data_IF_848515558281
#
_entry.id   IF_848515558281
#
_cell.length_a   1.000
_cell.length_b   1.000
_cell.length_c   1.000
_cell.angle_alpha   90.00
_cell.angle_beta   90.00
_cell.angle_gamma   90.00
#
_symmetry.space_group_name_H-M   'P 1'
#
loop_
_entity.id
_entity.type
_entity.pdbx_description
1 polymer ?
#
# COMPACT_ATOMS: atom_id res chain seq x y z
N UNK A 1 1.79 3.20 0.39
CA UNK A 1 2.64 4.49 0.42
C UNK A 1 3.46 4.20 1.75
N UNK A 2 4.70 5.06 1.81
CA UNK A 2 5.53 5.39 2.72
C UNK A 2 5.73 6.49 3.32
N UNK A 3 5.39 6.43 4.70
CA UNK A 3 5.26 7.60 5.52
C UNK A 3 6.42 8.94 4.86
N UNK A 4 7.54 8.32 4.65
CA UNK A 4 8.78 9.69 3.90
C UNK A 4 8.43 10.21 2.45
N UNK A 5 7.57 9.28 1.74
CA UNK A 5 6.75 10.29 0.52
C UNK A 5 6.37 10.80 0.87
N UNK A 6 5.24 10.79 1.65
CA UNK A 6 3.79 11.22 1.83
C UNK A 6 4.32 12.70 2.91
N UNK A 7 5.49 12.65 3.82
CA UNK A 7 6.17 13.59 4.26
C UNK A 7 7.17 14.66 3.23
N UNK A 8 7.08 14.59 2.34
CA UNK A 8 8.33 14.79 1.29
C UNK A 8 7.27 15.85 0.94
N UNK A 9 6.36 14.70 0.41
CA UNK A 9 5.23 16.11 -0.78
C UNK A 9 4.50 16.45 -0.02
N UNK A 10 4.11 16.49 1.43
CA UNK A 10 3.55 17.46 1.88
C UNK A 10 4.58 18.78 2.61
N UNK A 11 5.63 18.73 2.23
CA UNK A 11 6.72 19.80 2.60
C UNK A 11 6.47 20.70 1.79
N UNK A 12 6.62 19.44 0.08
CA UNK A 12 6.47 20.19 -1.10
C UNK A 12 5.20 21.20 -1.51
N UNK A 13 4.15 20.53 -1.32
CA UNK A 13 3.20 20.94 -1.00
C UNK A 13 2.97 22.22 -0.36
N UNK A 14 3.26 22.41 0.42
CA UNK A 14 3.17 23.49 1.65
C UNK A 14 4.11 24.98 0.81
N UNK A 15 5.17 24.41 0.91
CA UNK A 15 6.22 25.21 -0.03
C UNK A 15 6.06 25.99 -1.52
N UNK A 16 4.89 25.11 -2.44
CA UNK A 16 4.17 25.77 -3.55
C UNK A 16 2.89 26.13 -3.26
N UNK A 17 2.77 26.39 -1.87
CA UNK A 17 1.77 27.05 -1.81
C UNK A 17 0.32 26.17 -2.43
N UNK A 18 0.09 25.13 -2.14
CA UNK A 18 -0.98 24.14 -2.66
C UNK A 18 -1.52 24.08 -1.62
N UNK A 19 -3.03 24.19 -2.07
CA UNK A 19 -4.01 24.35 -1.26
C UNK A 19 -5.51 22.70 -1.45
N UNK A 20 -6.36 23.11 -0.70
CA UNK A 20 -7.72 22.03 -0.36
C UNK A 20 -7.18 20.48 -0.30
N UNK A 21 -8.20 19.52 -0.40
CA UNK A 21 -7.77 17.96 -0.44
C UNK A 21 -7.37 17.56 -1.41
N UNK A 22 -6.11 16.42 -1.12
CA UNK A 22 -5.12 15.63 -1.85
C UNK A 22 -5.71 14.23 -1.15
N UNK A 23 -5.86 12.94 -2.49
CA UNK A 23 -5.52 11.34 -1.73
C UNK A 23 -4.29 11.33 -2.51
N UNK A 24 -3.08 11.28 -1.32
CA UNK A 24 -2.05 10.77 -1.04
C UNK A 24 -1.81 9.28 -0.97
N UNK A 25 -1.54 8.38 -1.82
CA UNK A 25 -1.91 7.34 -2.23
C UNK A 25 -1.10 7.03 -3.33
N UNK A 26 -0.30 6.08 -3.63
CA UNK A 26 0.12 4.85 -4.58
C UNK A 26 -0.61 4.71 -5.65
N UNK A 27 -0.53 4.93 -7.05
CA UNK A 27 -1.43 4.96 -8.14
C UNK A 27 -1.64 3.35 -8.77
N UNK A 28 -2.97 3.07 -8.76
CA UNK A 28 -3.31 1.67 -9.15
C UNK A 28 -2.03 0.77 -9.70
N UNK A 29 -1.77 -0.05 -9.43
CA UNK A 29 -0.90 -1.28 -10.15
C UNK A 29 0.80 -0.95 -9.81
N UNK A 30 0.75 0.67 -8.64
CA UNK A 30 1.98 0.63 -8.07
C UNK A 30 2.66 -0.67 -6.95
N UNK A 31 1.59 -1.52 -6.31
CA UNK A 31 1.67 -2.64 -5.71
C UNK A 31 1.12 -3.36 -5.61
N UNK A 32 0.91 -4.70 -5.05
CA UNK A 32 0.20 -5.72 -5.44
C UNK A 32 0.37 -6.45 -4.52
N UNK A 33 -0.69 -7.29 -3.06
CA UNK A 33 -0.87 -8.25 -2.29
C UNK A 33 0.75 -9.20 -2.42
N UNK A 34 0.23 -9.47 -3.32
CA UNK A 34 1.77 -10.93 -4.09
C UNK A 34 3.36 -10.47 -4.10
N UNK A 35 3.30 -9.18 -4.58
CA UNK A 35 4.62 -8.54 -4.82
C UNK A 35 5.33 -8.07 -3.66
N UNK A 36 4.35 -7.48 -2.44
CA UNK A 36 4.50 -7.06 -1.13
C UNK A 36 5.38 -8.45 -0.42
N UNK A 37 4.62 -9.39 -0.50
CA UNK A 37 5.36 -10.40 0.28
C UNK A 37 6.04 -11.32 -0.21
N UNK A 38 6.40 -11.15 -1.39
CA UNK A 38 7.73 -11.53 -2.39
C UNK A 38 8.56 -10.49 -2.09
N UNK A 39 8.94 -9.39 -1.56
CA UNK A 39 9.65 -8.12 -1.53
C UNK A 39 9.84 -8.63 -0.29
N UNK A 40 9.12 -8.55 0.60
CA UNK A 40 9.35 -9.21 2.17
C UNK A 40 10.28 -10.42 2.14
N UNK A 41 10.13 -11.61 1.63
CA UNK A 41 10.66 -13.03 1.39
C UNK A 41 11.59 -12.89 0.72
N UNK A 42 11.89 -11.65 -0.17
CA UNK A 42 13.61 -11.50 -0.97
C UNK A 42 14.43 -10.80 0.02
N UNK A 43 14.32 -9.91 0.60
CA UNK A 43 14.48 -9.21 1.90
C UNK A 43 15.30 -10.04 3.06
N UNK A 44 14.01 -10.90 3.74
CA UNK A 44 14.31 -11.41 4.23
C UNK A 44 15.10 -12.85 4.99
N UNK A 45 15.98 -13.28 3.66
CA UNK A 45 16.52 -14.00 3.08
C UNK A 45 16.05 -15.64 2.55
N UNK A 46 14.78 -15.30 2.59
CA UNK A 46 13.91 -16.17 1.42
C UNK A 46 13.06 -17.31 1.33
N UNK A 47 13.33 -18.10 2.82
CA UNK A 47 13.19 -19.04 3.23
C UNK A 47 11.19 -19.19 3.70
N UNK A 48 10.74 -18.01 3.37
CA UNK A 48 9.11 -18.27 3.67
C UNK A 48 8.40 -18.84 2.33
N UNK A 49 7.61 -19.78 2.84
CA UNK A 49 7.10 -20.02 1.10
C UNK A 49 5.48 -19.65 1.55
N UNK A 50 5.10 -19.29 0.61
CA UNK A 50 3.61 -18.38 0.31
C UNK A 50 2.58 -19.22 0.11
N UNK A 51 1.76 -19.05 1.10
CA UNK A 51 0.30 -19.87 0.43
C UNK A 51 -0.74 -18.91 0.10
N UNK A 52 -2.04 -18.67 -1.15
CA UNK A 52 -2.52 -18.38 -1.20
C UNK A 52 -3.70 -18.82 -0.52
N UNK A 53 -5.07 -18.43 -0.22
CA UNK A 53 -5.59 -18.82 0.75
C UNK A 53 -6.90 -18.01 0.11
N UNK A 54 -8.81 -18.96 -0.17
CA UNK A 54 -9.57 -18.45 -0.69
C UNK A 54 -10.43 -17.54 0.60
N UNK A 55 -10.57 -16.69 -0.44
CA UNK A 55 -11.36 -15.37 1.05
C UNK A 55 -12.29 -15.85 1.45
N UNK A 56 -13.40 -16.50 1.13
CA UNK A 56 -14.50 -17.47 2.08
C UNK A 56 -13.59 -18.22 2.50
N UNK A 57 -12.44 -19.03 3.19
CA UNK A 57 -12.02 -19.80 3.76
C UNK A 57 -11.48 -18.70 5.56
N UNK A 58 -11.11 -17.65 4.50
CA UNK A 58 -10.55 -16.72 5.63
C UNK A 58 -11.66 -16.32 6.49
N UNK A 59 -12.63 -15.54 5.93
CA UNK A 59 -14.29 -15.15 6.51
C UNK A 59 -14.66 -16.17 6.98
N UNK A 60 -14.92 -17.28 7.43
CA UNK A 60 -15.97 -18.71 7.74
C UNK A 60 -14.63 -19.04 8.91
N UNK A 61 -13.30 -18.49 9.33
CA UNK A 61 -12.70 -18.82 10.19
C UNK A 61 -12.72 -17.05 11.11
N UNK A 62 -13.48 -16.25 10.71
CA UNK A 62 -14.05 -14.99 11.45
C UNK A 62 -12.88 -13.93 11.30
N UNK A 63 -11.41 -14.22 10.24
CA UNK A 63 -10.95 -13.09 9.99
C UNK A 63 -11.59 -12.20 9.45
N UNK A 64 -11.03 -11.06 10.27
CA UNK A 64 -12.00 -9.49 10.35
C UNK A 64 -10.91 -9.19 9.25
N UNK A 65 -11.35 -7.93 8.25
CA UNK A 65 -11.02 -7.03 6.89
C UNK A 65 -9.51 -6.63 8.07
N UNK A 66 -9.04 -5.55 7.84
CA UNK A 66 -7.60 -4.99 8.25
C UNK A 66 -7.31 -4.84 9.86
N UNK A 67 -7.76 -6.56 10.37
CA UNK A 67 -8.03 -6.43 11.82
C UNK A 67 -6.46 -7.56 11.81
N UNK A 68 -6.77 -8.81 11.79
CA UNK A 68 -6.07 -9.78 11.66
C UNK A 68 -5.19 -10.22 10.58
N UNK A 69 -5.34 -9.62 9.19
CA UNK A 69 -4.54 -9.70 8.02
C UNK A 69 -4.59 -8.48 7.69
N UNK A 70 -3.32 -7.63 8.14
CA UNK A 70 -2.78 -6.39 7.57
C UNK A 70 -2.69 -6.49 6.00
N UNK A 71 -3.90 -5.04 5.68
CA UNK A 71 -4.00 -4.46 3.94
C UNK A 71 -5.13 -5.70 3.17
N UNK A 72 -5.39 -6.46 3.97
CA UNK A 72 -6.31 -7.82 3.27
C UNK A 72 -7.88 -7.21 3.53
N UNK A 73 -8.40 -6.74 2.26
CA UNK A 73 -10.12 -6.56 2.72
C UNK A 73 -10.51 -7.34 1.27
N UNK A 74 -11.77 -8.15 1.82
CA UNK A 74 -12.72 -8.74 0.54
C UNK A 74 -12.70 -7.96 -0.27
N UNK A 75 -13.22 -8.92 -1.20
CA UNK A 75 -13.89 -8.61 -2.54
C UNK A 75 -15.11 -8.31 -2.54
N UNK A 76 -15.34 -7.99 -1.90
CA UNK A 76 -17.27 -8.26 -1.18
C UNK A 76 -18.05 -7.06 -2.02
N UNK A 77 -18.92 -6.79 -2.56
CA UNK A 77 -19.60 -5.75 -2.98
C UNK A 77 -19.42 -4.03 -1.87
N UNK A 78 -18.65 -3.02 -1.89
CA UNK A 78 -19.07 -2.60 -1.47
C UNK A 78 -17.30 -1.84 -0.64
N UNK A 79 -16.91 -3.33 -0.54
CA UNK A 79 -15.45 -3.12 0.06
C UNK A 79 -14.15 -3.35 -0.61
N UNK A 80 -14.16 -3.85 -2.31
CA UNK A 80 -13.63 -4.12 -3.55
C UNK A 80 -12.61 -2.63 -3.74
N UNK A 81 -13.51 -1.46 -3.64
CA UNK A 81 -13.13 -0.04 -4.05
C UNK A 81 -12.76 0.68 -3.07
N UNK A 82 -12.18 -0.20 -2.04
CA UNK A 82 -11.24 0.71 -0.65
C UNK A 82 -10.02 0.98 -1.44
N UNK A 83 -9.26 0.20 -2.46
CA UNK A 83 -7.96 0.99 -2.82
C UNK A 83 -8.13 1.72 -4.37
N UNK A 84 -9.59 1.66 -4.50
CA UNK A 84 -9.37 2.08 -5.82
C UNK A 84 -9.71 4.32 -5.87
N UNK A 85 -8.49 5.15 -5.33
CA UNK A 85 -8.67 6.28 -5.54
C UNK A 85 -8.27 6.67 -6.28
N UNK A 86 -8.97 8.16 -6.63
CA UNK A 86 -8.47 8.96 -7.72
C UNK A 86 -6.72 9.52 -7.09
N UNK A 87 -6.23 9.43 -7.70
CA UNK A 87 -4.87 10.50 -7.36
C UNK A 87 -4.31 11.32 -8.69
N UNK A 88 -5.50 11.79 -9.57
CA UNK A 88 -4.91 12.49 -10.61
C UNK A 88 -4.14 13.60 -10.14
N UNK A 89 -5.51 14.23 -9.19
CA UNK A 89 -4.83 15.73 -8.54
C UNK A 89 -3.82 15.66 -8.22
N UNK A 90 -2.85 14.60 -6.98
CA UNK A 90 -1.75 14.36 -6.38
C UNK A 90 -0.62 14.29 -7.76
N UNK A 91 -0.29 13.25 -8.66
CA UNK A 91 0.81 12.99 -9.57
C UNK A 91 0.69 14.42 -10.32
N UNK A 92 -0.65 15.02 -10.57
CA UNK A 92 -0.51 16.52 -11.86
C UNK A 92 0.43 17.56 -10.59
N UNK A 93 0.12 17.19 -9.48
CA UNK A 93 0.76 18.27 -8.28
C UNK A 93 2.29 17.39 -7.88
N UNK A 94 2.79 16.94 -8.76
CA UNK A 94 3.87 16.43 -8.99
C UNK A 94 4.84 15.18 -8.04
N UNK A 95 3.92 14.65 -7.29
CA UNK A 95 4.14 13.65 -6.29
C UNK A 95 4.81 12.17 -7.40
N UNK A 96 5.75 11.73 -5.96
CA UNK A 96 6.64 10.83 -5.95
C UNK A 96 6.80 9.89 -5.10
N UNK A 97 6.35 8.86 -5.65
CA UNK A 97 6.17 7.26 -4.84
C UNK A 97 7.67 6.49 -4.91
N UNK A 98 8.15 6.10 -4.13
CA UNK A 98 9.41 5.05 -4.24
C UNK A 98 9.12 3.42 -4.23
N UNK A 99 9.66 2.86 -5.06
CA UNK A 99 9.65 1.16 -5.43
C UNK A 99 9.12 1.09 -3.64
N UNK A 100 8.12 -0.23 -4.04
CA UNK A 100 7.81 -1.18 -2.61
C UNK A 100 9.04 -2.02 -2.19
N UNK A 101 10.18 -2.31 -2.70
CA UNK A 101 11.17 -2.78 -2.61
C UNK A 101 12.18 -2.07 -1.68
N UNK A 102 12.29 -0.92 -1.55
CA UNK A 102 12.90 0.04 -1.15
C UNK A 102 12.21 0.35 0.13
N UNK A 103 11.01 0.33 0.53
CA UNK A 103 10.53 0.35 1.73
C UNK A 103 10.24 -0.58 2.38
N UNK A 104 10.06 -1.75 1.91
CA UNK A 104 10.20 -3.04 2.59
C UNK A 104 11.67 -3.35 2.97
N UNK A 105 12.76 -3.05 2.47
CA UNK A 105 14.20 -3.17 2.82
C UNK A 105 14.54 -2.35 3.99
N UNK A 106 14.12 -0.75 4.11
CA UNK A 106 14.13 -0.31 4.61
C UNK A 106 13.89 -0.30 6.03
N UNK A 107 12.40 -1.19 5.75
CA UNK A 107 11.64 -1.20 7.05
C UNK A 107 12.03 -2.27 7.95
N UNK A 108 13.13 -3.02 7.26
CA UNK A 108 13.30 -4.59 7.64
C UNK A 108 14.90 -4.82 8.52
N UNK A 109 15.77 -3.31 8.20
CA UNK A 109 16.82 -2.86 8.47
C UNK A 109 16.37 -1.85 9.67
N UNK A 110 15.66 -1.22 10.14
CA UNK A 110 14.94 -0.36 11.29
C UNK A 110 15.13 -1.43 12.55
#
# INVERSE_FOLDING_TARGET
>A
MDARDLAAWTLDAGSAGLGGGYNVVCPPGHATMGRLLEACRAVTGGSATLRWVAEDRLLGRSVRPWTELPLWIPRSPGEADVYDVDVTRVLGAGARFRPLEETVADTWAW
#
